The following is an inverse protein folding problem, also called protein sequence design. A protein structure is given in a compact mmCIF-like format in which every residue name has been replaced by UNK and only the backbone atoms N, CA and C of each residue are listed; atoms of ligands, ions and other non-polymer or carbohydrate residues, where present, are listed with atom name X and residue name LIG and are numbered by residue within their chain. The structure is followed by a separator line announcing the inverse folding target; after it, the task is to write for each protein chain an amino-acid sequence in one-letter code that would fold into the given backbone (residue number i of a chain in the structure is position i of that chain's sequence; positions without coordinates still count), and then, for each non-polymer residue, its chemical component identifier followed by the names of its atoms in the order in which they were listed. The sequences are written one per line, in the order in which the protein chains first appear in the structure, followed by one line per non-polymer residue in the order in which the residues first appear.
data_IF_323454018599
#
_entry.id   IF_323454018599
#
_cell.length_a   1.000
_cell.length_b   1.000
_cell.length_c   1.000
_cell.angle_alpha   90.00
_cell.angle_beta   90.00
_cell.angle_gamma   90.00
#
_symmetry.space_group_name_H-M   'P 1'
#
loop_
_entity.id
_entity.type
_entity.pdbx_description
1 polymer ?
#
# COMPACT_ATOMS: atom_id res chain seq x y z
N UNK A 1 23.02 -30.01 -28.28
CA UNK A 1 22.41 -29.34 -29.02
C UNK A 1 21.60 -28.70 -28.12
N UNK A 2 22.38 -27.68 -27.23
CA UNK A 2 22.12 -26.58 -25.91
C UNK A 2 21.38 -25.65 -26.20
N UNK A 3 19.88 -25.55 -25.94
CA UNK A 3 19.62 -24.37 -25.97
C UNK A 3 19.67 -23.51 -24.54
N UNK A 4 20.63 -22.69 -24.83
CA UNK A 4 20.96 -21.94 -23.70
C UNK A 4 19.33 -20.83 -23.36
N UNK A 5 18.71 -20.71 -22.54
CA UNK A 5 17.88 -19.82 -22.23
C UNK A 5 18.28 -18.85 -21.34
N UNK A 6 18.39 -17.50 -22.37
CA UNK A 6 18.96 -16.40 -22.36
C UNK A 6 18.51 -15.64 -21.15
N UNK A 7 18.50 -15.44 -19.93
CA UNK A 7 17.89 -14.70 -19.04
C UNK A 7 18.28 -13.36 -19.20
N UNK A 8 16.81 -12.79 -19.75
CA UNK A 8 16.80 -11.02 -20.45
C UNK A 8 16.96 -10.53 -18.88
N UNK A 9 18.39 -10.16 -18.15
CA UNK A 9 18.05 -9.21 -17.00
C UNK A 9 18.08 -7.96 -17.27
N UNK A 10 17.32 -7.62 -16.56
CA UNK A 10 16.43 -6.45 -17.14
C UNK A 10 17.17 -5.33 -16.09
N UNK A 11 17.43 -3.93 -16.81
CA UNK A 11 18.13 -2.98 -15.79
C UNK A 11 17.99 -2.71 -14.82
N UNK A 12 19.01 -3.25 -13.70
CA UNK A 12 19.41 -3.50 -12.47
C UNK A 12 18.97 -2.04 -11.78
N UNK A 13 17.68 -2.09 -11.11
CA UNK A 13 17.73 -0.91 -9.98
C UNK A 13 18.66 -0.51 -9.33
N UNK A 14 19.74 1.01 -9.26
CA UNK A 14 20.45 1.51 -8.90
C UNK A 14 20.35 1.42 -7.35
N UNK A 15 21.35 0.76 -6.42
CA UNK A 15 20.90 0.61 -5.33
C UNK A 15 20.51 1.83 -4.61
N UNK A 16 19.36 1.98 -3.59
CA UNK A 16 18.49 2.75 -2.88
C UNK A 16 19.56 2.99 -2.06
N UNK A 17 20.08 4.54 -1.95
CA UNK A 17 21.14 4.85 -0.81
C UNK A 17 19.95 5.43 -0.15
N UNK A 18 20.11 4.91 1.80
CA UNK A 18 19.17 5.64 2.14
C UNK A 18 20.15 6.21 3.40
N UNK A 19 19.70 7.40 4.11
CA UNK A 19 20.87 8.02 5.09
C UNK A 19 21.10 6.84 5.87
N UNK A 20 22.02 7.42 6.63
CA UNK A 20 23.19 6.65 7.87
C UNK A 20 21.67 6.74 9.07
N UNK A 21 22.04 5.33 9.48
CA UNK A 21 21.03 4.86 10.51
C UNK A 21 19.86 4.31 9.88
N UNK A 22 19.38 4.75 8.67
CA UNK A 22 17.76 4.47 8.35
C UNK A 22 18.16 3.07 7.45
N UNK A 23 17.33 2.63 7.16
CA UNK A 23 17.13 1.12 6.58
C UNK A 23 15.55 0.89 6.02
N UNK A 24 15.40 0.28 4.91
CA UNK A 24 14.31 -0.13 4.55
C UNK A 24 14.32 -1.31 3.82
N UNK A 25 13.42 -2.44 4.10
CA UNK A 25 13.28 -3.80 3.54
C UNK A 25 12.09 -3.92 2.76
N UNK A 26 11.89 -4.82 1.89
CA UNK A 26 10.84 -5.29 1.10
C UNK A 26 11.30 -6.92 1.11
N UNK A 27 9.71 -7.65 1.38
CA UNK A 27 9.63 -9.09 1.21
C UNK A 27 8.57 -9.62 0.37
N UNK A 28 8.43 -10.48 -0.50
CA UNK A 28 7.44 -10.72 -1.43
C UNK A 28 6.92 -12.09 0.11
N UNK A 29 5.77 -11.88 -0.33
CA UNK A 29 4.69 -13.25 0.48
C UNK A 29 5.15 -14.59 0.15
N UNK A 30 4.62 -15.95 0.86
CA UNK A 30 4.47 -16.82 0.60
C UNK A 30 3.64 -17.13 -1.00
N UNK A 31 4.02 -17.84 -2.19
CA UNK A 31 3.17 -17.52 -3.08
C UNK A 31 1.61 -17.51 -2.77
N UNK A 32 0.97 -18.62 -2.03
CA UNK A 32 -0.23 -18.91 -1.28
C UNK A 32 -0.96 -17.52 -1.00
N UNK A 33 -0.15 -16.77 -0.32
CA UNK A 33 -0.56 -15.57 0.26
C UNK A 33 -0.85 -14.25 -1.22
N UNK A 34 -0.04 -14.49 -2.13
CA UNK A 34 0.44 -12.69 -3.03
C UNK A 34 -1.20 -12.80 -3.33
N UNK A 35 -2.06 -13.47 -3.59
CA UNK A 35 -3.23 -12.46 -3.84
C UNK A 35 -4.09 -12.06 -2.91
N UNK A 36 -3.63 -12.12 -0.93
CA UNK A 36 -4.28 -11.40 -0.11
C UNK A 36 -3.19 -10.48 0.21
N UNK A 37 -2.19 -10.61 0.29
CA UNK A 37 -0.94 -9.47 0.99
C UNK A 37 -0.17 -9.29 -0.05
N UNK A 38 -0.20 -7.91 -0.15
CA UNK A 38 1.02 -7.07 -1.46
C UNK A 38 1.97 -6.91 -1.26
N UNK A 39 2.62 -7.32 0.54
CA UNK A 39 3.81 -7.28 0.34
C UNK A 39 4.61 -7.19 1.62
N UNK A 40 5.34 -7.37 2.62
CA UNK A 40 6.14 -6.78 3.94
C UNK A 40 6.88 -5.64 3.50
N UNK A 41 6.78 -4.98 4.50
CA UNK A 41 8.47 -3.88 4.71
C UNK A 41 8.56 -3.94 5.89
N UNK A 42 9.91 -3.58 6.27
CA UNK A 42 10.54 -3.58 7.75
C UNK A 42 10.98 -1.88 7.26
N UNK A 43 10.53 -0.45 7.78
CA UNK A 43 10.86 0.66 7.46
C UNK A 43 11.81 0.62 9.31
N UNK A 44 13.44 1.52 9.06
CA UNK A 44 13.75 1.02 10.38
C UNK A 44 14.46 2.62 10.56
N UNK A 45 14.70 3.35 11.41
CA UNK A 45 15.57 4.76 11.91
C UNK A 45 16.12 4.37 13.18
N UNK A 46 17.47 4.60 13.55
CA UNK A 46 18.36 4.40 14.39
C UNK A 46 18.18 5.60 15.56
N UNK A 47 18.10 6.68 14.83
CA UNK A 47 17.81 8.11 15.73
C UNK A 47 16.34 7.97 16.39
N UNK A 48 16.84 8.83 17.30
CA UNK A 48 15.71 8.52 18.74
C UNK A 48 14.76 10.32 18.09
N UNK A 49 15.48 11.36 17.52
CA UNK A 49 15.24 12.72 16.83
C UNK A 49 13.96 12.26 16.72
N UNK A 50 12.80 13.32 16.81
CA UNK A 50 11.17 12.83 15.70
C UNK A 50 11.57 13.83 14.46
N UNK A 51 11.50 12.51 13.25
CA UNK A 51 11.20 12.71 12.38
C UNK A 51 9.67 12.34 11.66
N UNK A 52 9.52 13.36 10.85
CA UNK A 52 7.94 13.48 10.08
C UNK A 52 8.69 12.24 8.17
N UNK A 53 7.95 11.60 8.29
CA UNK A 53 7.77 11.08 6.83
C UNK A 53 6.81 11.03 6.17
N UNK A 54 6.45 11.00 5.73
CA UNK A 54 5.19 11.16 4.06
C UNK A 54 5.10 10.31 3.65
N UNK A 55 3.79 9.41 3.16
CA UNK A 55 3.55 8.53 2.20
C UNK A 55 1.94 8.42 1.68
N UNK A 56 2.19 8.26 0.42
CA UNK A 56 1.31 8.08 -0.30
C UNK A 56 -0.18 7.15 -0.04
N UNK A 57 -1.46 7.81 -0.74
CA UNK A 57 -2.03 6.71 -0.18
C UNK A 57 -2.65 5.61 -0.74
N UNK A 58 -2.98 4.61 0.17
CA UNK A 58 -2.32 3.17 0.48
C UNK A 58 -4.17 2.22 0.62
N UNK A 59 -4.03 1.13 0.00
CA UNK A 59 -4.96 0.56 0.76
C UNK A 59 -4.64 0.05 2.26
N UNK A 60 -5.44 -1.05 2.91
CA UNK A 60 -4.90 -1.77 3.47
C UNK A 60 -3.81 -1.93 4.26
N UNK A 61 -3.01 -1.58 5.65
CA UNK A 61 -1.62 -1.90 6.06
C UNK A 61 -1.67 -2.31 7.68
N UNK A 62 -1.77 -3.71 7.76
CA UNK A 62 -1.03 -3.96 9.26
C UNK A 62 0.21 -3.75 9.73
N UNK A 63 0.35 -2.73 10.91
CA UNK A 63 1.99 -1.97 11.35
C UNK A 63 2.07 -2.56 12.72
N UNK A 64 2.97 -3.03 12.48
CA UNK A 64 3.69 -3.69 14.62
C UNK A 64 4.87 -2.82 14.60
N UNK A 65 5.00 -2.13 15.52
CA UNK A 65 6.29 -1.01 16.09
C UNK A 65 6.66 -2.11 16.90
N UNK A 66 8.42 -2.36 16.72
CA UNK A 66 9.45 -2.69 17.12
C UNK A 66 10.17 -1.90 17.57
N UNK A 67 10.71 -2.27 18.95
CA UNK A 67 11.36 -1.06 19.81
C UNK A 67 11.25 0.02 18.99
N UNK A 68 10.67 0.82 19.24
CA UNK A 68 9.58 2.29 18.41
C UNK A 68 9.97 3.18 19.90
N UNK A 69 9.69 4.64 19.79
CA UNK A 69 9.36 5.42 19.95
C UNK A 69 8.18 6.21 19.98
N UNK A 70 7.51 6.81 20.19
CA UNK A 70 5.89 7.36 20.15
C UNK A 70 5.83 7.43 19.05
N UNK A 71 4.86 7.18 17.95
CA UNK A 71 4.25 7.21 16.12
C UNK A 71 2.86 7.82 16.67
N UNK A 72 3.62 8.97 15.87
CA UNK A 72 2.45 10.06 15.88
C UNK A 72 1.65 10.43 14.44
N UNK A 73 0.50 9.58 14.18
CA UNK A 73 -0.14 9.32 12.84
C UNK A 73 -0.78 10.87 12.82
N UNK A 74 -1.01 11.12 10.94
CA UNK A 74 -1.88 12.38 10.82
C UNK A 74 -2.34 11.97 8.99
N UNK A 75 -3.54 11.94 9.12
CA UNK A 75 -4.17 11.93 7.77
C UNK A 75 -5.11 12.59 7.54
N UNK A 76 -4.59 13.78 6.43
CA UNK A 76 -5.25 14.71 5.58
C UNK A 76 -4.92 16.01 6.82
N UNK A 77 -5.86 16.51 7.67
CA UNK A 77 -6.23 17.59 8.51
C UNK A 77 -6.14 16.78 9.64
N UNK A 78 -6.69 15.05 9.85
CA UNK A 78 -6.97 14.40 11.21
C UNK A 78 -5.87 14.01 11.95
N UNK A 79 -5.26 14.41 13.20
CA UNK A 79 -4.23 13.95 13.79
C UNK A 79 -4.98 12.54 14.52
N UNK A 80 -4.48 11.20 15.07
CA UNK A 80 -4.83 10.59 15.72
C UNK A 80 -3.73 10.53 16.93
N UNK A 81 -4.48 9.62 18.30
CA UNK A 81 -3.67 9.44 19.36
C UNK A 81 -2.28 8.53 18.75
N UNK A 82 -1.55 8.74 19.23
CA UNK A 82 0.11 7.49 18.99
C UNK A 82 -0.36 5.96 19.05
N UNK A 83 0.01 5.59 17.72
CA UNK A 83 -0.43 4.46 17.51
C UNK A 83 0.34 3.21 18.73
N UNK A 84 -0.75 2.35 19.22
CA UNK A 84 -0.51 1.35 19.75
C UNK A 84 1.05 0.40 19.09
N UNK A 85 1.58 -0.59 19.73
CA UNK A 85 2.11 -1.48 18.85
C UNK A 85 1.77 -2.13 17.94
N UNK A 86 0.66 -2.15 17.92
CA UNK A 86 -0.04 -3.05 16.65
C UNK A 86 -1.17 -2.90 16.15
N UNK A 87 -1.23 -1.55 15.67
CA UNK A 87 -2.21 -0.88 14.61
C UNK A 87 -2.55 -1.69 13.04
N UNK A 88 -3.53 -0.93 12.98
CA UNK A 88 -4.70 -1.26 11.76
C UNK A 88 -4.47 0.19 11.04
N UNK A 89 -4.12 0.36 9.67
CA UNK A 89 -3.94 1.54 9.09
C UNK A 89 -5.41 1.46 7.69
N UNK A 90 -6.27 1.93 7.34
CA UNK A 90 -7.32 1.39 7.31
C UNK A 90 -6.64 2.39 5.56
N UNK A 91 -7.60 1.63 4.47
CA UNK A 91 -7.49 2.41 3.36
C UNK A 91 -7.55 3.86 3.34
N UNK A 92 -6.80 4.83 2.58
CA UNK A 92 -6.47 6.14 2.53
C UNK A 92 -6.61 6.66 1.24
N UNK A 93 -7.47 7.84 1.08
CA UNK A 93 -7.27 8.51 0.20
C UNK A 93 -6.90 10.26 0.50
N UNK A 94 -6.31 10.38 1.78
CA UNK A 94 -5.64 11.64 2.03
C UNK A 94 -4.08 11.53 2.57
N UNK A 95 -3.61 12.54 2.17
CA UNK A 95 -2.07 12.27 2.61
C UNK A 95 -1.63 11.85 3.86
N UNK A 96 -0.61 11.05 4.55
CA UNK A 96 -0.71 10.03 5.38
C UNK A 96 0.93 10.73 5.92
N UNK A 97 0.58 11.68 6.92
CA UNK A 97 2.36 11.25 7.76
C UNK A 97 2.22 10.98 8.97
N UNK A 98 3.48 10.32 9.18
CA UNK A 98 4.17 9.92 10.73
C UNK A 98 4.97 11.03 11.12
N UNK A 99 4.61 11.20 12.61
CA UNK A 99 6.31 11.31 13.46
C UNK A 99 6.61 10.51 13.83
N UNK A 100 7.87 9.82 13.67
CA UNK A 100 8.53 8.78 14.79
C UNK A 100 9.89 9.32 15.15
N UNK A 101 10.47 8.59 16.61
CA UNK A 101 11.23 8.45 17.12
C UNK A 101 12.44 7.56 17.00
N UNK A 102 12.45 6.72 16.21
CA UNK A 102 13.42 5.87 15.78
C UNK A 102 12.43 4.40 16.22
N UNK A 103 13.31 3.36 16.16
CA UNK A 103 12.96 2.05 15.84
C UNK A 103 12.35 1.42 14.49
N UNK A 104 11.67 0.21 14.68
CA UNK A 104 11.38 -0.62 13.54
C UNK A 104 9.64 -0.82 13.27
N UNK A 105 9.44 -0.24 12.29
CA UNK A 105 7.81 -0.68 11.53
C UNK A 105 8.03 -1.66 10.82
N UNK A 106 7.41 -2.52 11.02
CA UNK A 106 6.85 -3.51 10.08
C UNK A 106 5.87 -3.46 9.67
N UNK A 107 5.63 -3.45 8.10
CA UNK A 107 4.17 -3.17 7.51
C UNK A 107 3.89 -4.47 6.91
N UNK A 108 2.69 -4.59 6.82
CA UNK A 108 2.13 -5.62 6.39
C UNK A 108 0.93 -5.31 5.42
N UNK A 109 1.17 -5.14 3.86
CA UNK A 109 0.56 -4.51 2.77
C UNK A 109 -1.06 -5.93 2.44
N UNK A 110 -2.07 -5.62 2.79
CA UNK A 110 -3.28 -6.47 2.81
C UNK A 110 -4.49 -5.92 1.69
N UNK A 111 -4.60 -6.76 0.59
CA UNK A 111 -5.20 -6.51 -0.81
C UNK A 111 -6.69 -6.55 -0.43
N UNK A 112 -7.67 -5.80 -1.19
CA UNK A 112 -9.25 -5.87 -1.01
C UNK A 112 -9.88 -7.41 -0.74
N UNK A 113 -9.04 -8.45 -1.26
CA UNK A 113 -9.19 -10.19 -1.03
C UNK A 113 -8.77 -10.45 -0.21
N UNK A 114 -7.91 -9.71 0.58
CA UNK A 114 -7.00 -10.39 2.14
C UNK A 114 -8.12 -9.61 3.15
N UNK A 115 -8.70 -8.19 2.72
CA UNK A 115 -9.56 -7.89 3.62
C UNK A 115 -10.60 -8.39 3.51
N UNK A 116 -11.56 -9.12 2.73
CA UNK A 116 -12.57 -9.94 3.12
C UNK A 116 -12.44 -11.54 3.66
N UNK A 117 -11.01 -11.90 3.11
CA UNK A 117 -10.91 -13.17 3.51
C UNK A 117 -10.47 -13.39 5.18
N UNK A 118 -9.93 -12.14 5.57
CA UNK A 118 -9.38 -12.36 7.18
C UNK A 118 -10.67 -11.72 7.75
N UNK A 119 -11.43 -10.49 7.12
CA UNK A 119 -12.05 -9.69 8.10
C UNK A 119 -13.37 -10.04 7.98
N UNK A 120 -14.12 -10.31 6.92
CA UNK A 120 -15.29 -10.08 6.60
C UNK A 120 -16.37 -8.46 7.18
N UNK A 121 -15.63 -7.47 7.41
CA UNK A 121 -16.10 -6.37 8.13
C UNK A 121 -15.93 -5.50 6.56
N UNK A 122 -16.52 -4.44 6.67
CA UNK A 122 -16.73 -3.38 5.55
C UNK A 122 -15.53 -2.22 5.71
N UNK A 123 -14.61 -2.68 4.20
CA UNK A 123 -13.69 -1.48 4.66
C UNK A 123 -14.11 -0.20 4.93
N UNK A 124 -14.83 0.32 4.22
CA UNK A 124 -14.89 1.77 4.26
C UNK A 124 -15.44 2.42 5.40
N UNK A 125 -15.41 1.25 7.15
CA UNK A 125 -15.47 1.67 8.91
C UNK A 125 -14.59 2.36 8.66
N UNK A 126 -12.92 1.64 7.87
CA UNK A 126 -12.41 2.00 8.63
C UNK A 126 -11.46 2.87 7.57
N UNK A 127 -12.19 3.79 6.33
CA UNK A 127 -11.32 4.77 5.51
C UNK A 127 -10.86 5.92 6.28
N UNK A 128 -9.76 5.96 6.05
CA UNK A 128 -8.96 7.75 6.63
C UNK A 128 -9.15 7.12 8.06
N UNK A 129 -8.53 5.59 8.37
CA UNK A 129 -8.73 5.72 10.29
C UNK A 129 -7.24 4.96 10.33
N UNK A 130 -7.35 5.03 12.01
CA UNK A 130 -6.18 4.28 12.53
C UNK A 130 -6.92 3.83 13.26
N UNK A 131 -6.65 2.44 14.42
CA UNK A 131 -7.18 1.17 15.17
C UNK A 131 -6.11 0.66 15.38
N UNK A 132 -6.40 0.09 16.92
CA UNK A 132 -5.62 -1.13 17.44
C UNK A 132 -5.90 -2.02 16.50
N UNK A 133 -5.07 -2.88 16.63
CA UNK A 133 -5.09 -4.18 15.42
C UNK A 133 -6.24 -5.22 15.94
N UNK A 134 -6.42 -5.57 17.29
CA UNK A 134 -6.97 -5.96 17.85
C UNK A 134 -8.66 -5.76 18.22
N UNK A 135 -8.88 -4.65 17.35
CA UNK A 135 -10.85 -4.04 17.35
C UNK A 135 -10.73 -5.12 15.76
N UNK A 136 -9.86 -5.89 14.82
CA UNK A 136 -10.02 -6.44 13.49
C UNK A 136 -9.54 -8.04 13.69
N UNK A 137 -8.75 -8.35 14.26
CA UNK A 137 -8.21 -9.60 14.52
C UNK A 137 -8.46 -10.20 15.83
N UNK A 138 -8.36 -11.31 16.18
CA UNK A 138 -8.31 -11.94 17.80
C UNK A 138 -7.18 -11.81 18.08
N UNK A 139 -7.47 -10.96 19.67
CA UNK A 139 -6.28 -10.51 20.36
C UNK A 139 -5.04 -11.67 20.44
N UNK A 140 -4.74 -13.12 20.42
CA UNK A 140 -4.40 -13.84 20.58
C UNK A 140 -3.07 -13.97 18.99
N UNK A 141 -3.57 -13.60 18.57
CA UNK A 141 -3.39 -13.52 17.01
C UNK A 141 -2.32 -12.52 16.91
N UNK A 142 -2.92 -11.04 17.27
CA UNK A 142 -2.17 -9.87 17.68
C UNK A 142 -0.69 -10.05 18.49
N UNK A 143 -1.39 -10.94 19.69
CA UNK A 143 -0.35 -11.30 20.76
C UNK A 143 0.96 -11.96 20.53
N UNK A 144 0.70 -12.87 19.02
CA UNK A 144 1.16 -13.70 18.47
C UNK A 144 2.22 -13.12 17.46
N UNK A 145 1.82 -12.13 16.87
CA UNK A 145 1.95 -11.07 16.01
C UNK A 145 4.01 -10.86 16.30
N UNK A 146 3.00 -9.73 17.94
CA UNK A 146 4.06 -9.02 18.52
C UNK A 146 5.45 -9.97 19.11
N UNK A 147 4.96 -11.10 19.87
CA UNK A 147 5.80 -11.94 20.25
C UNK A 147 7.03 -12.42 19.20
N UNK A 148 6.59 -13.03 18.36
CA UNK A 148 6.93 -13.49 16.90
C UNK A 148 8.17 -12.92 16.24
N UNK A 149 7.73 -11.55 15.92
CA UNK A 149 8.30 -10.07 15.35
C UNK A 149 9.26 -9.79 15.97
N UNK A 150 8.75 -9.78 17.61
CA UNK A 150 9.90 -9.44 18.86
C UNK A 150 11.34 -10.45 18.48
N UNK A 151 11.07 -11.22 19.09
CA UNK A 151 12.41 -12.19 18.94
C UNK A 151 12.82 -12.51 17.37
N UNK A 152 12.04 -12.35 16.71
CA UNK A 152 12.99 -12.19 14.96
C UNK A 152 14.54 -12.04 15.49
N UNK A 153 15.64 -12.91 14.72
CA UNK A 153 17.12 -12.28 15.25
C UNK A 153 17.40 -11.72 14.35
N UNK A 154 16.40 -11.47 12.91
CA UNK A 154 17.34 -9.89 12.13
C UNK A 154 15.90 -9.93 11.27
N UNK A 155 15.68 -8.80 10.28
CA UNK A 155 15.05 -8.15 9.68
C UNK A 155 14.69 -9.49 8.14
N UNK A 156 15.47 -10.60 8.10
CA UNK A 156 15.11 -11.85 6.99
C UNK A 156 14.33 -12.94 8.02
N UNK A 157 14.46 -12.64 8.94
CA UNK A 157 13.53 -13.94 9.57
C UNK A 157 12.28 -13.57 10.00
N UNK A 158 12.06 -11.73 9.09
CA UNK A 158 10.31 -11.42 9.50
C UNK A 158 9.82 -11.98 8.29
N UNK A 159 9.82 -11.76 6.89
CA UNK A 159 9.14 -13.41 6.44
C UNK A 159 8.57 -14.07 6.34
N UNK A 160 9.40 -15.41 6.80
CA UNK A 160 9.10 -16.86 7.53
C UNK A 160 7.70 -16.50 8.64
N UNK A 161 8.65 -15.89 9.55
CA UNK A 161 7.84 -15.84 10.63
C UNK A 161 6.04 -14.68 10.32
N UNK A 162 5.99 -14.11 9.08
CA UNK A 162 4.76 -13.35 8.64
C UNK A 162 3.94 -14.40 8.05
N UNK A 163 4.76 -15.05 6.94
CA UNK A 163 3.71 -16.08 6.32
C UNK A 163 3.39 -17.67 7.18
N UNK A 164 4.06 -17.84 8.11
CA UNK A 164 3.05 -18.91 9.25
C UNK A 164 2.25 -18.28 10.07
N UNK A 165 2.21 -16.97 10.15
CA UNK A 165 1.11 -16.32 10.95
C UNK A 165 0.16 -15.90 10.23
N UNK A 166 0.14 -15.05 9.25
CA UNK A 166 -0.60 -14.77 8.17
C UNK A 166 -1.64 -15.99 7.37
N UNK A 167 -1.23 -17.05 7.13
CA UNK A 167 -1.52 -17.99 6.08
C UNK A 167 -2.69 -18.61 6.50
N UNK A 168 -2.63 -18.93 8.25
CA UNK A 168 -4.19 -19.95 8.85
C UNK A 168 -5.67 -17.92 8.85
N UNK A 169 -5.17 -17.34 8.51
CA UNK A 169 -6.52 -15.90 8.80
C UNK A 169 -7.32 -15.87 7.23
N UNK A 170 -6.62 -16.67 6.12
CA UNK A 170 -7.05 -16.31 5.07
C UNK A 170 -7.67 -17.12 4.20
N UNK A 171 -8.93 -17.87 5.39
CA UNK A 171 -9.50 -18.72 5.00
C UNK A 171 -11.12 -18.82 5.04
N UNK A 172 -11.30 -17.50 4.96
CA UNK A 172 -12.41 -17.40 4.76
C UNK A 172 -13.06 -16.90 3.32
N UNK A 173 -14.03 -17.80 2.72
CA UNK A 173 -14.54 -17.83 1.26
C UNK A 173 -15.31 -16.59 1.62
N UNK A 174 -15.41 -15.58 0.02
CA UNK A 174 -16.43 -14.70 0.16
C UNK A 174 -16.81 -14.59 -1.00
N UNK A 175 -18.33 -14.50 -1.19
CA UNK A 175 -18.95 -15.04 -2.18
C UNK A 175 -19.07 -14.08 -3.48
N UNK A 176 -18.49 -13.31 -3.68
CA UNK A 176 -17.62 -11.97 -4.30
C UNK A 176 -16.35 -12.00 -4.97
N UNK A 177 -15.72 -13.23 -4.74
CA UNK A 177 -14.24 -13.31 -4.50
C UNK A 177 -13.50 -12.74 -6.04
N UNK A 178 -14.23 -13.43 -7.37
CA UNK A 178 -14.18 -13.61 -8.72
C UNK A 178 -14.16 -11.64 -8.85
N UNK A 179 -15.36 -11.34 -8.90
CA UNK A 179 -15.37 -9.72 -8.74
C UNK A 179 -14.38 -8.82 -7.82
N UNK A 180 -13.90 -9.08 -6.57
CA UNK A 180 -13.15 -8.47 -6.10
C UNK A 180 -11.66 -8.30 -6.54
N UNK A 181 -11.07 -9.77 -7.09
CA UNK A 181 -9.53 -10.07 -7.99
C UNK A 181 -9.74 -9.16 -8.97
N UNK A 182 -11.01 -9.46 -9.99
CA UNK A 182 -11.24 -8.73 -11.39
C UNK A 182 -11.14 -7.19 -11.06
N UNK A 183 -11.71 -6.43 -9.86
CA UNK A 183 -11.77 -5.02 -9.57
C UNK A 183 -10.60 -4.87 -9.22
N UNK A 184 -9.91 -5.35 -8.38
CA UNK A 184 -8.32 -5.14 -7.87
C UNK A 184 -7.36 -5.11 -9.38
N UNK A 185 -7.60 -5.81 -10.56
CA UNK A 185 -6.46 -6.17 -11.45
C UNK A 185 -7.29 -4.29 -12.64
N UNK A 186 -8.54 -4.56 -12.60
CA UNK A 186 -9.04 -3.46 -13.41
C UNK A 186 -8.90 -2.00 -12.99
N UNK A 187 -8.59 -1.62 -11.73
CA UNK A 187 -8.50 -0.44 -10.98
C UNK A 187 -7.19 0.24 -11.33
N UNK A 188 -6.28 -0.78 -11.28
CA UNK A 188 -4.28 -0.47 -11.40
C UNK A 188 -3.93 -0.57 -13.69
N UNK A 189 -5.21 -0.94 -14.11
CA UNK A 189 -5.01 -0.89 -15.49
C UNK A 189 -4.94 0.69 -16.25
N UNK A 190 -4.33 0.74 -16.88
CA UNK A 190 -3.91 2.06 -17.26
C UNK A 190 -5.06 1.96 -18.35
N UNK A 191 -5.45 3.89 -18.31
CA UNK A 191 -6.58 3.74 -18.86
C UNK A 191 -7.99 3.74 -18.33
N UNK A 192 -8.09 2.76 -17.55
CA UNK A 192 -9.36 2.67 -16.96
C UNK A 192 -9.76 3.97 -16.01
N UNK A 193 -10.62 4.58 -16.10
CA UNK A 193 -10.98 5.92 -15.68
C UNK A 193 -12.36 6.17 -15.19
N UNK A 194 -13.20 5.42 -15.70
CA UNK A 194 -15.17 5.46 -15.67
C UNK A 194 -15.62 4.28 -15.08
N UNK A 195 -16.28 4.78 -14.46
CA UNK A 195 -17.18 3.79 -13.45
C UNK A 195 -18.37 3.13 -14.24
N UNK A 196 -18.62 3.53 -15.44
CA UNK A 196 -19.48 2.92 -16.55
C UNK A 196 -18.89 1.87 -16.97
N UNK A 197 -17.51 2.06 -17.26
CA UNK A 197 -16.91 0.99 -18.33
C UNK A 197 -16.53 0.53 -17.22
N UNK A 198 -16.00 0.58 -16.15
CA UNK A 198 -15.33 -0.48 -15.23
C UNK A 198 -16.64 -1.50 -14.47
N UNK A 199 -18.12 -1.01 -14.46
CA UNK A 199 -18.57 -1.89 -14.06
C UNK A 199 -19.61 -2.84 -15.75
N UNK A 200 -19.09 -2.43 -16.68
CA UNK A 200 -19.66 -2.88 -17.99
C UNK A 200 -18.53 -3.94 -18.23
N UNK A 201 -17.35 -4.03 -18.03
CA UNK A 201 -16.03 -5.06 -18.11
C UNK A 201 -16.53 -5.89 -16.89
N UNK A 202 -17.17 -5.59 -15.70
CA UNK A 202 -17.06 -6.85 -14.71
C UNK A 202 -18.21 -7.27 -14.74
N UNK A 203 -19.10 -6.96 -15.92
CA UNK A 203 -20.79 -7.30 -16.34
C UNK A 203 -22.14 -6.91 -14.82
N UNK A 204 -21.66 -6.25 -14.11
CA UNK A 204 -22.87 -5.73 -13.14
C UNK A 204 -23.31 -4.23 -13.13
N UNK A 205 -23.92 -3.71 -12.07
CA UNK A 205 -24.28 -2.49 -11.82
C UNK A 205 -23.53 -1.56 -11.67
N UNK A 206 -23.77 -0.58 -11.94
CA UNK A 206 -22.92 0.78 -10.95
C UNK A 206 -23.24 0.81 -9.51
N UNK A 207 -24.32 0.40 -9.00
CA UNK A 207 -24.66 0.61 -8.00
C UNK A 207 -24.13 -0.86 -7.12
N UNK A 208 -23.87 -2.35 -7.52
CA UNK A 208 -23.22 -3.32 -7.56
C UNK A 208 -21.58 -2.91 -7.46
N UNK A 209 -21.20 -2.04 -8.00
CA UNK A 209 -19.72 -1.91 -7.76
C UNK A 209 -19.40 -1.07 -6.74
N UNK A 210 -20.65 0.06 -6.79
CA UNK A 210 -19.84 1.27 -5.68
C UNK A 210 -20.12 0.28 -4.49
N UNK A 211 -20.93 -0.67 -4.05
CA UNK A 211 -20.85 -1.55 -2.58
C UNK A 211 -20.39 -2.26 -2.57
N UNK A 212 -19.54 -2.68 -3.54
CA UNK A 212 -18.57 -3.79 -3.35
C UNK A 212 -17.14 -2.92 -3.01
N UNK A 213 -16.91 -2.15 -3.95
CA UNK A 213 -15.94 -0.71 -3.72
C UNK A 213 -15.57 0.03 -2.57
N UNK A 214 -16.87 -0.21 -2.15
CA UNK A 214 -17.05 0.37 -0.83
C UNK A 214 -16.63 -0.65 0.33
N UNK A 215 -17.33 -1.56 0.49
CA UNK A 215 -17.11 -3.10 0.95
C UNK A 215 -15.93 -3.67 1.45
N UNK A 216 -15.04 -3.74 -0.01
CA UNK A 216 -13.37 -4.19 0.06
C UNK A 216 -12.50 -3.27 0.35
N UNK A 217 -12.62 -2.06 -0.87
CA UNK A 217 -11.46 -0.99 -1.02
C UNK A 217 -11.93 0.49 0.24
N UNK A 218 -12.88 0.03 0.29
CA UNK A 218 -13.34 1.03 1.79
C UNK A 218 -13.62 2.75 1.09
N UNK A 219 -13.57 2.70 -0.13
CA UNK A 219 -14.15 4.14 -1.02
C UNK A 219 -15.08 3.91 -2.12
N UNK A 220 -15.94 4.84 -2.40
CA UNK A 220 -16.79 4.58 -3.68
C UNK A 220 -16.06 5.01 -5.21
N UNK A 221 -16.39 3.93 -5.80
CA UNK A 221 -15.73 3.44 -7.07
C UNK A 221 -14.94 4.79 -7.73
N UNK A 222 -15.61 6.15 -7.97
CA UNK A 222 -15.22 7.01 -8.48
C UNK A 222 -14.30 7.75 -7.78
N UNK A 223 -13.90 7.47 -6.99
CA UNK A 223 -12.92 7.87 -5.98
C UNK A 223 -11.64 6.73 -5.69
N UNK A 224 -11.97 5.45 -6.12
CA UNK A 224 -10.81 4.64 -6.26
C UNK A 224 -9.77 4.42 -7.60
N UNK A 225 -10.76 4.52 -8.24
CA UNK A 225 -10.52 5.39 -9.70
C UNK A 225 -9.38 6.35 -10.11
N UNK A 226 -9.98 7.74 -9.50
CA UNK A 226 -9.24 8.95 -9.17
C UNK A 226 -8.16 8.79 -8.36
N UNK A 227 -7.97 7.95 -7.47
CA UNK A 227 -6.74 7.60 -6.39
C UNK A 227 -6.00 7.00 -7.28
N UNK A 228 -6.32 5.87 -8.17
CA UNK A 228 -5.34 4.85 -8.98
C UNK A 228 -4.48 6.17 -10.13
N UNK A 229 -5.33 6.14 -10.95
CA UNK A 229 -4.68 7.03 -12.10
C UNK A 229 -4.20 8.38 -12.03
N UNK A 230 -4.59 9.13 -10.40
CA UNK A 230 -3.37 9.96 -9.73
C UNK A 230 -2.03 9.51 -9.38
N UNK A 231 -2.02 8.13 -8.54
CA UNK A 231 -0.97 7.58 -8.30
C UNK A 231 -0.18 7.18 -9.31
N UNK A 232 -0.68 6.59 -10.49
CA UNK A 232 0.29 6.00 -11.66
C UNK A 232 0.65 7.62 -12.02
N UNK A 233 0.48 8.89 -12.32
CA UNK A 233 0.49 10.06 -12.61
C UNK A 233 1.71 10.56 -11.81
N UNK A 234 1.33 10.91 -10.50
CA UNK A 234 2.29 11.02 -9.63
C UNK A 234 3.54 10.12 -9.87
N UNK A 235 3.67 8.79 -9.71
CA UNK A 235 4.49 8.35 -9.45
C UNK A 235 5.85 8.27 -10.59
N UNK A 236 4.84 8.45 -11.81
CA UNK A 236 5.93 8.91 -13.14
C UNK A 236 7.02 9.87 -12.50
N UNK A 237 5.87 11.12 -11.95
CA UNK A 237 6.69 12.62 -11.99
C UNK A 237 7.49 12.52 -10.71
N UNK A 238 7.43 11.22 -10.00
CA UNK A 238 8.54 11.45 -8.39
C UNK A 238 9.81 10.62 -8.69
N UNK A 239 9.42 9.48 -9.92
CA UNK A 239 10.51 8.17 -10.23
C UNK A 239 11.38 9.85 -10.99
N UNK A 240 10.94 10.58 -11.67
CA UNK A 240 11.57 10.99 -12.90
C UNK A 240 12.01 12.05 -12.57
N UNK A 241 11.71 12.51 -10.90
CA UNK A 241 12.27 13.48 -10.26
C UNK A 241 12.06 15.00 -11.10
N UNK A 242 11.19 15.00 -11.65
CA UNK A 242 10.56 16.15 -12.54
C UNK A 242 9.27 16.36 -12.79
N UNK A 243 8.89 17.62 -11.56
CA UNK A 243 7.28 17.59 -11.01
C UNK A 243 6.64 18.50 -12.09
N UNK A 244 6.91 19.24 -13.17
CA UNK A 244 6.39 19.33 -14.62
C UNK A 244 6.42 19.11 -15.74
N UNK A 245 6.72 18.01 -15.79
CA UNK A 245 6.59 16.67 -16.76
C UNK A 245 5.25 16.00 -17.41
N UNK A 246 4.51 16.95 -17.98
CA UNK A 246 3.43 16.56 -18.57
C UNK A 246 2.95 15.55 -19.29
N UNK A 247 4.06 14.46 -19.61
CA UNK A 247 3.75 12.84 -20.69
C UNK A 247 4.03 12.14 -19.48
N UNK A 248 4.29 12.69 -18.12
CA UNK A 248 3.56 11.77 -16.86
C UNK A 248 2.33 11.82 -16.85
N UNK A 249 1.87 12.47 -17.02
CA UNK A 249 0.17 12.64 -16.65
C UNK A 249 -0.75 11.57 -17.62
N UNK A 250 -1.86 10.69 -16.46
CA UNK A 250 -2.66 9.96 -17.25
C UNK A 250 -3.41 11.07 -18.88
N UNK A 251 -3.38 10.27 -20.02
CA UNK A 251 -4.29 11.62 -20.46
C UNK A 251 -5.34 11.31 -20.79
N UNK A 252 -6.12 11.06 -19.57
CA UNK A 252 -7.63 10.73 -18.97
C UNK A 252 -8.04 11.59 -18.37
N UNK A 253 -6.60 12.65 -18.06
CA UNK A 253 -6.58 14.24 -17.14
C UNK A 253 -7.44 15.18 -18.35
N UNK A 254 -8.30 15.93 -18.23
CA UNK A 254 -9.10 16.77 -19.36
C UNK A 254 -8.21 17.64 -19.20
N UNK A 255 -7.48 18.15 -18.38
CA UNK A 255 -6.10 19.46 -18.17
C UNK A 255 -5.41 19.40 -17.04
N UNK A 256 -4.57 20.39 -16.64
CA UNK A 256 -3.24 20.52 -15.49
C UNK A 256 -4.39 21.23 -14.44
N UNK A 257 -4.96 21.69 -14.63
CA UNK A 257 -6.22 22.35 -13.56
C UNK A 257 -7.00 20.97 -12.86
N UNK A 258 -7.66 19.75 -13.34
CA UNK A 258 -8.10 18.82 -13.15
C UNK A 258 -6.95 17.89 -12.46
N UNK A 259 -5.77 17.93 -12.77
CA UNK A 259 -4.97 16.94 -11.97
C UNK A 259 -4.42 17.42 -10.81
N UNK A 260 -4.24 18.47 -10.48
CA UNK A 260 -3.91 19.12 -9.75
C UNK A 260 -4.93 19.27 -8.73
N UNK A 261 -6.26 19.51 -8.79
CA UNK A 261 -7.52 19.15 -7.91
C UNK A 261 -7.34 17.78 -7.22
N UNK A 262 -7.11 16.73 -7.99
CA UNK A 262 -6.51 15.39 -7.35
C UNK A 262 -5.50 15.84 -6.71
N UNK A 263 -4.18 15.86 -7.54
CA UNK A 263 -2.96 16.30 -6.34
C UNK A 263 -3.61 17.30 -4.97
N UNK A 264 -4.10 17.52 -4.77
CA UNK A 264 -4.50 18.60 -3.62
C UNK A 264 -5.34 17.76 -2.74
N UNK A 265 -5.93 16.69 -3.20
CA UNK A 265 -7.11 15.65 -2.78
C UNK A 265 -5.74 14.38 -1.93
N UNK A 266 -5.21 14.07 -2.51
CA UNK A 266 -4.21 12.86 -2.46
C UNK A 266 -3.03 13.69 -1.50
N UNK A 267 -2.01 14.21 -2.23
CA UNK A 267 -1.02 14.60 -1.50
C UNK A 267 -1.23 15.65 -0.41
N UNK A 268 -2.50 16.53 -0.26
CA UNK A 268 -2.53 17.82 0.43
C UNK A 268 -1.88 19.03 -0.54
N UNK A 269 -1.33 18.28 -0.73
CA UNK A 269 -0.33 19.97 -1.97
C UNK A 269 -0.01 19.59 -3.30
N UNK A 270 0.79 20.63 -3.95
CA UNK A 270 1.17 20.68 -5.45
C UNK A 270 1.84 19.21 -5.73
N UNK A 271 2.19 18.62 -5.97
CA UNK A 271 3.24 17.61 -6.91
C UNK A 271 4.84 18.13 -6.30
N UNK A 272 5.16 19.55 -7.32
CA UNK A 272 6.58 19.87 -7.16
C UNK A 272 6.53 20.22 -5.46
N UNK A 273 5.59 20.38 -4.63
CA UNK A 273 5.73 21.26 -3.04
C UNK A 273 5.93 19.72 -2.78
N UNK A 274 5.32 18.59 -3.09
CA UNK A 274 5.42 17.38 -2.12
C UNK A 274 6.76 17.01 -2.64
N UNK A 275 7.14 16.90 -3.68
CA UNK A 275 8.78 16.05 -3.98
C UNK A 275 9.70 17.02 -3.41
N UNK A 276 9.49 17.96 -2.90
CA UNK A 276 10.49 19.04 -2.03
C UNK A 276 10.53 18.56 -0.82
N UNK A 277 9.31 17.91 -0.54
CA UNK A 277 9.40 17.40 1.40
C UNK A 277 10.88 16.53 1.81
N UNK A 278 11.77 16.59 2.78
CA UNK A 278 12.89 15.65 3.12
C UNK A 278 11.80 14.38 3.44
N UNK A 279 11.61 13.38 2.85
CA UNK A 279 11.32 12.20 2.79
C UNK A 279 11.72 10.83 2.65
N UNK A 280 13.11 10.47 3.04
CA UNK A 280 13.76 9.18 2.95
C UNK A 280 13.47 7.53 2.62
N UNK A 281 12.16 7.71 3.64
CA UNK A 281 11.59 6.57 3.37
C UNK A 281 10.30 5.88 2.09
N UNK A 282 10.02 7.22 1.50
CA UNK A 282 8.95 7.30 0.33
C UNK A 282 10.27 7.30 -0.70
N UNK A 283 11.78 8.03 -0.95
CA UNK A 283 12.05 7.90 -2.11
C UNK A 283 12.42 6.57 -2.11
N UNK A 284 13.12 6.07 -0.71
CA UNK A 284 13.31 4.52 -1.30
C UNK A 284 12.31 3.64 -1.39
N UNK A 285 11.31 3.77 -0.69
CA UNK A 285 9.76 2.74 -1.14
C UNK A 285 9.44 2.49 -2.18
N UNK A 286 9.29 3.18 -2.72
CA UNK A 286 8.77 3.51 -4.18
C UNK A 286 9.76 2.85 -5.19
N UNK A 287 11.55 3.15 -5.21
CA UNK A 287 12.27 2.14 -5.79
C UNK A 287 12.02 0.71 -5.57
N UNK A 288 12.38 0.37 -4.35
CA UNK A 288 12.44 -0.62 -3.34
C UNK A 288 11.20 -1.95 -3.93
N UNK A 289 10.90 -0.81 -3.63
CA UNK A 289 9.02 -1.66 -4.12
C UNK A 289 8.58 -2.24 -5.21
N UNK A 290 8.64 -1.11 -6.30
CA UNK A 290 9.04 -1.47 -7.58
C UNK A 290 9.93 -2.83 -8.27
N UNK A 291 11.11 -2.90 -7.42
CA UNK A 291 12.00 -3.53 -7.90
C UNK A 291 11.93 -5.05 -6.99
N UNK A 292 11.28 -5.03 -5.78
CA UNK A 292 10.74 -6.21 -5.37
C UNK A 292 9.34 -6.88 -5.68
N UNK A 293 8.52 -6.27 -5.82
CA UNK A 293 6.98 -6.47 -5.46
C UNK A 293 6.52 -6.00 -6.96
N UNK A 294 7.07 -5.52 -7.74
CA UNK A 294 6.15 -4.91 -9.12
C UNK A 294 5.66 -4.13 -9.24
N UNK A 295 6.00 -3.23 -8.17
CA UNK A 295 4.92 -2.09 -8.49
C UNK A 295 5.25 -1.60 -7.52
N UNK A 296 5.56 0.06 -7.61
CA UNK A 296 5.78 1.25 -7.02
C UNK A 296 5.00 2.00 -5.45
N UNK A 297 3.77 1.49 -5.35
CA UNK A 297 2.84 1.57 -4.26
C UNK A 297 2.15 0.45 -4.41
N UNK A 298 1.61 0.24 -3.02
CA UNK A 298 0.39 -0.86 -2.58
C UNK A 298 -0.75 -0.65 -3.04
N UNK A 299 -1.17 0.82 -3.44
CA UNK A 299 -2.31 0.82 -4.39
C UNK A 299 -2.17 0.54 -5.72
N UNK A 300 -1.06 0.28 -6.26
CA UNK A 300 -1.13 0.26 -8.24
C UNK A 300 -0.52 -1.95 -8.11
N UNK A 301 -0.77 -2.06 -7.27
CA UNK A 301 -0.06 -3.73 -6.63
C UNK A 301 -1.34 -4.32 -7.48
N UNK A 302 -1.05 -4.91 -8.88
CA UNK A 302 -2.04 -5.72 -9.33
C UNK A 302 -1.97 -7.45 -8.90
N UNK A 303 -3.07 -7.98 -8.55
CA UNK A 303 -3.01 -9.20 -7.91
C UNK A 303 -2.48 -10.32 -9.17
N UNK A 304 -1.75 -11.59 -8.19
CA UNK A 304 -0.86 -12.44 -9.63
C UNK A 304 -2.12 -13.21 -10.66
N UNK A 305 -1.69 -13.01 -11.73
CA UNK A 305 -2.34 -13.36 -12.77
C UNK A 305 -2.37 -15.15 -12.62
N UNK A 306 -3.26 -15.45 -12.64
CA UNK A 306 -3.75 -17.31 -12.03
C UNK A 306 -2.96 -17.71 -14.00
N UNK A 307 -1.81 -18.47 -13.72
CA UNK A 307 -1.24 -19.18 -15.09
C UNK A 307 -2.03 -20.33 -14.48
N UNK A 308 -3.04 -20.37 -15.15
CA UNK A 308 -3.86 -21.65 -15.27
C UNK A 308 -3.26 -23.08 -16.07
#
# INVERSE_FOLDING_TARGET
MNDEVERRDGPMAAPVVMPEGMAIRYDMPDPRLAVFVTGYTAYSAESREPQIDWFLPAPVMLGVALDAGPIHPRIGSRTFPPMVQASLIGPTSRPFSVTTHGGTMVGIGISAAGWAAMTGRSAVDYHNRIVPLDTVLDPSVVDRLITALTAAPDRAALRPVLDEILLPLFVRQDPHESEIRALMSLVVRPGMSEVGELAAELGITASTLRRLSQRYFGMPSKLLLRRARFLRSFVQLFVSGNPTDVTAIDPSYHDMPHFLRDANTFLGTTPRRFMQLANPFLTASVRARAAVLGAPTQALHAPPVNRD
#
